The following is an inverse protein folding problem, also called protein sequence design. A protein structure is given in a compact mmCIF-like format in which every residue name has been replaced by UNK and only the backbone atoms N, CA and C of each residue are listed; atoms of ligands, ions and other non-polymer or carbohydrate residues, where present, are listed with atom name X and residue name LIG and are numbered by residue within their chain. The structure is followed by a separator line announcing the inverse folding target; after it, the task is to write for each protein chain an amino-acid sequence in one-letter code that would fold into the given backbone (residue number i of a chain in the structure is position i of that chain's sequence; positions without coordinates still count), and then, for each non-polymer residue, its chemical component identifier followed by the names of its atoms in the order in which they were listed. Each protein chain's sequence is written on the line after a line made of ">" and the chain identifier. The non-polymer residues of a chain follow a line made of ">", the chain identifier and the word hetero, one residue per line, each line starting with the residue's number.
data_IF_814487226808
#
_entry.id   IF_814487226808
#
_cell.length_a   1.000
_cell.length_b   1.000
_cell.length_c   1.000
_cell.angle_alpha   90.00
_cell.angle_beta   90.00
_cell.angle_gamma   90.00
#
_symmetry.space_group_name_H-M   'P 1'
#
loop_
_entity.id
_entity.type
_entity.pdbx_description
1 polymer ?
#
# COMPACT_ATOMS: atom_id res chain seq x y z
N UNK A 1 3.31 19.98 5.08
CA UNK A 1 2.29 19.83 4.53
C UNK A 1 0.87 18.86 5.06
N UNK A 2 2.17 17.36 4.91
CA UNK A 2 0.96 16.00 5.57
C UNK A 2 1.12 16.10 7.00
N UNK A 3 1.80 16.53 7.78
CA UNK A 3 1.98 16.53 9.41
C UNK A 3 0.31 17.96 10.35
N UNK A 4 0.01 18.94 8.82
CA UNK A 4 -0.98 19.42 9.21
C UNK A 4 -2.31 18.63 9.07
N UNK A 5 -2.13 17.77 8.25
CA UNK A 5 -3.34 16.86 7.98
C UNK A 5 -3.50 15.96 9.13
N UNK A 6 -2.33 15.35 9.67
CA UNK A 6 -2.57 14.33 10.63
C UNK A 6 -2.77 14.83 12.18
N UNK A 7 -2.14 16.21 12.08
CA UNK A 7 -2.46 17.02 13.23
C UNK A 7 -4.04 17.55 13.72
N UNK A 8 -5.12 17.88 12.33
CA UNK A 8 -6.59 17.62 12.22
C UNK A 8 -6.89 16.21 12.47
N UNK A 9 -6.67 15.32 11.78
CA UNK A 9 -7.27 13.75 12.27
C UNK A 9 -6.89 13.78 13.34
N UNK A 10 -6.19 13.94 14.13
CA UNK A 10 -5.92 13.60 15.67
C UNK A 10 -7.11 14.51 16.67
N UNK A 11 -7.57 16.17 16.24
CA UNK A 11 -7.93 16.57 17.20
C UNK A 11 -9.71 16.54 16.57
N UNK A 12 -10.35 15.48 15.58
CA UNK A 12 -11.55 15.60 15.77
C UNK A 12 -11.83 14.38 16.40
N UNK A 13 -11.23 13.41 17.37
CA UNK A 13 -11.25 12.28 17.37
C UNK A 13 -11.52 12.19 19.22
N UNK A 14 -11.49 13.61 19.55
CA UNK A 14 -11.32 13.68 20.73
C UNK A 14 -13.12 14.42 21.73
N UNK A 15 -13.54 14.90 20.58
CA UNK A 15 -14.81 15.62 21.31
C UNK A 15 -16.10 14.46 20.75
N UNK A 16 -16.16 13.27 20.90
CA UNK A 16 -17.24 12.58 20.84
C UNK A 16 -18.51 12.20 21.82
N UNK A 17 -18.30 12.80 23.12
CA UNK A 17 -19.10 12.89 24.00
C UNK A 17 -20.16 14.41 23.81
N UNK A 18 -21.68 13.58 23.05
CA UNK A 18 -22.28 14.94 23.56
C UNK A 18 -23.37 14.03 24.16
N UNK A 19 -23.31 14.59 25.77
CA UNK A 19 -24.19 14.24 26.74
C UNK A 19 -26.15 15.06 26.23
N UNK A 20 -26.33 14.65 26.11
CA UNK A 20 -27.93 14.87 26.05
C UNK A 20 -28.86 15.18 27.58
N UNK A 21 -29.70 16.28 28.23
CA UNK A 21 -30.37 15.72 29.20
C UNK A 21 -31.14 15.01 29.50
N UNK A 22 -31.42 14.14 28.65
CA UNK A 22 -32.76 13.00 28.86
C UNK A 22 -31.82 11.51 28.40
N UNK A 23 -31.94 10.70 29.27
CA UNK A 23 -31.41 9.66 29.28
C UNK A 23 -31.18 8.68 28.81
N UNK A 24 -31.92 8.49 26.71
CA UNK A 24 -32.59 7.45 26.08
C UNK A 24 -31.50 7.11 25.39
N UNK A 25 -30.79 5.97 25.89
CA UNK A 25 -29.64 5.42 24.61
C UNK A 25 -30.37 5.21 23.48
N UNK A 26 -30.56 6.25 22.17
CA UNK A 26 -30.51 5.56 20.77
C UNK A 26 -29.59 4.64 20.24
N UNK A 27 -29.91 3.49 19.63
CA UNK A 27 -29.14 2.89 18.63
C UNK A 27 -29.36 3.31 17.28
N UNK A 28 -28.05 4.37 17.47
CA UNK A 28 -27.94 4.53 15.80
C UNK A 28 -27.33 3.80 15.10
N UNK A 29 -27.70 2.79 14.59
CA UNK A 29 -27.40 2.12 13.09
C UNK A 29 -27.45 3.50 12.24
N UNK A 30 -25.70 4.38 12.21
CA UNK A 30 -25.42 5.17 11.81
C UNK A 30 -24.19 5.61 10.68
N UNK A 31 -23.22 4.32 11.47
CA UNK A 31 -22.25 4.69 10.93
C UNK A 31 -21.32 3.66 9.89
N UNK A 32 -22.21 3.18 8.94
CA UNK A 32 -21.76 2.10 7.71
C UNK A 32 -21.76 2.53 6.41
N UNK A 33 -22.13 3.77 5.99
CA UNK A 33 -21.60 4.28 4.89
C UNK A 33 -20.19 5.07 5.14
N UNK A 34 -19.46 6.06 6.31
CA UNK A 34 -18.14 6.11 6.05
C UNK A 34 -16.77 5.28 6.32
N UNK A 35 -17.96 4.00 6.83
CA UNK A 35 -16.75 2.63 7.13
C UNK A 35 -16.69 1.79 5.32
N UNK A 36 -17.11 1.70 4.58
CA UNK A 36 -16.63 1.47 2.69
C UNK A 36 -15.71 2.67 2.39
N UNK A 37 -16.00 4.19 2.27
CA UNK A 37 -15.37 5.20 1.55
C UNK A 37 -14.12 5.02 2.27
N UNK A 38 -13.67 4.72 3.51
CA UNK A 38 -12.76 4.28 3.97
C UNK A 38 -11.42 3.51 3.37
N UNK A 39 -12.16 2.20 3.24
CA UNK A 39 -11.86 1.46 1.92
C UNK A 39 -11.73 1.58 0.80
N UNK A 40 -12.57 1.84 0.32
CA UNK A 40 -12.44 2.16 -1.41
C UNK A 40 -10.92 3.71 -1.72
N UNK A 41 -10.92 4.72 -0.66
CA UNK A 41 -10.14 5.61 -0.66
C UNK A 41 -8.54 4.60 -0.62
N UNK A 42 -8.25 3.85 0.17
CA UNK A 42 -7.11 2.83 0.15
C UNK A 42 -6.89 2.27 -0.43
N UNK A 43 -7.97 1.32 -1.47
CA UNK A 43 -7.69 0.89 -2.35
C UNK A 43 -6.74 1.30 -3.02
N UNK A 44 -7.72 3.18 -3.84
CA UNK A 44 -7.43 3.68 -5.02
C UNK A 44 -6.07 4.42 -4.74
N UNK A 45 -6.09 4.80 -3.55
CA UNK A 45 -4.53 4.94 -3.41
C UNK A 45 -3.57 4.16 -3.53
N UNK A 46 -3.67 2.33 -3.21
CA UNK A 46 -2.46 1.40 -3.82
C UNK A 46 -2.77 1.24 -5.10
N UNK A 47 -3.68 1.45 -6.00
CA UNK A 47 -3.84 1.14 -7.58
C UNK A 47 -3.31 2.62 -8.02
N UNK A 48 -3.07 4.18 -7.35
CA UNK A 48 -2.48 5.05 -8.00
C UNK A 48 -1.29 4.95 -7.97
N UNK A 49 -0.71 4.47 -6.50
CA UNK A 49 0.58 4.23 -6.31
C UNK A 49 1.48 3.16 -7.21
N UNK A 50 0.57 2.19 -7.54
CA UNK A 50 1.46 0.94 -8.37
C UNK A 50 1.17 1.69 -9.97
N UNK A 51 0.20 2.10 -10.49
CA UNK A 51 0.26 2.55 -11.49
C UNK A 51 1.15 3.88 -11.99
N UNK A 52 1.58 4.71 -10.99
CA UNK A 52 2.74 5.30 -10.89
C UNK A 52 3.85 4.89 -10.93
N UNK A 53 4.18 3.90 -10.15
CA UNK A 53 5.74 2.74 -9.97
C UNK A 53 5.71 2.43 -11.52
N UNK A 54 4.55 1.96 -11.80
CA UNK A 54 4.69 0.85 -13.33
C UNK A 54 4.72 1.84 -14.88
N UNK A 55 4.27 2.91 -14.80
CA UNK A 55 4.56 3.77 -15.74
C UNK A 55 6.12 4.55 -15.39
N UNK A 56 6.83 5.15 -13.89
CA UNK A 56 7.76 5.21 -14.52
C UNK A 56 8.71 4.09 -14.69
N UNK A 57 8.70 2.80 -14.14
CA UNK A 57 9.28 1.37 -14.93
C UNK A 57 9.16 1.56 -16.13
N UNK A 58 8.40 1.64 -17.21
CA UNK A 58 8.28 1.46 -18.58
C UNK A 58 9.20 2.67 -19.16
N UNK A 59 8.87 4.34 -18.49
CA UNK A 59 9.21 4.85 -18.85
C UNK A 59 10.89 4.86 -19.12
N UNK A 60 11.35 4.58 -17.72
CA UNK A 60 12.33 3.94 -18.04
C UNK A 60 13.27 2.68 -18.93
N UNK A 61 12.19 1.96 -19.03
CA UNK A 61 12.91 0.71 -19.93
C UNK A 61 12.56 1.21 -21.69
N UNK A 62 11.88 2.62 -21.87
CA UNK A 62 11.91 2.72 -23.17
C UNK A 62 12.76 3.84 -23.40
N UNK A 63 13.08 4.25 -21.85
CA UNK A 63 14.54 5.36 -22.48
C UNK A 63 16.07 4.54 -22.65
N UNK A 64 16.24 3.49 -21.78
CA UNK A 64 16.85 2.70 -21.90
C UNK A 64 17.43 2.24 -23.66
N UNK A 65 16.17 1.18 -24.11
CA UNK A 65 15.49 0.85 -25.29
C UNK A 65 16.11 1.81 -26.50
N UNK A 66 15.77 3.33 -26.24
CA UNK A 66 16.40 4.30 -27.18
C UNK A 66 17.74 4.31 -27.18
N UNK A 67 17.90 4.31 -26.23
CA UNK A 67 20.14 4.81 -26.03
C UNK A 67 20.72 3.83 -26.52
N UNK A 68 20.01 2.41 -26.37
CA UNK A 68 20.25 1.05 -27.27
C UNK A 68 20.29 0.90 -28.14
N UNK A 69 19.20 1.12 -28.50
CA UNK A 69 19.05 1.13 -30.38
C UNK A 69 19.97 2.60 -31.17
N UNK A 70 20.21 3.71 -30.75
CA UNK A 70 21.11 4.27 -31.36
C UNK A 70 22.37 3.80 -31.18
N UNK A 71 23.05 3.33 -29.73
CA UNK A 71 24.11 2.97 -29.95
C UNK A 71 24.77 1.82 -30.98
N UNK A 72 23.34 0.66 -31.47
CA UNK A 72 23.60 -0.03 -32.45
C UNK A 72 23.67 0.90 -33.60
N UNK A 73 23.04 1.74 -34.17
CA UNK A 73 22.67 1.97 -35.03
C UNK A 73 23.92 2.90 -35.97
N UNK A 74 24.56 3.40 -34.51
CA UNK A 74 26.19 4.08 -34.91
C UNK A 74 27.63 3.24 -34.86
N UNK A 75 27.03 1.89 -33.92
CA UNK A 75 27.92 0.82 -34.66
C UNK A 75 28.04 0.33 -35.74
N UNK A 76 26.88 0.48 -36.60
CA UNK A 76 26.29 -0.30 -37.71
C UNK A 76 26.84 0.72 -39.09
N UNK A 77 27.38 2.54 -38.64
CA UNK A 77 27.97 3.07 -39.54
C UNK A 77 26.51 3.37 -40.50
N UNK A 78 25.75 3.14 -39.95
CA UNK A 78 24.28 3.81 -40.82
C UNK A 78 24.01 5.37 -40.77
N UNK A 79 25.32 6.35 -41.01
CA UNK A 79 25.02 7.35 -40.25
C UNK A 79 24.81 8.35 -41.94
N UNK A 80 23.81 7.96 -42.20
CA UNK A 80 23.32 8.88 -43.51
C UNK A 80 22.31 9.32 -42.89
N UNK A 81 22.68 10.78 -43.08
CA UNK A 81 21.67 12.39 -43.66
C UNK A 81 20.73 12.63 -43.03
N UNK A 82 20.71 13.61 -41.81
CA UNK A 82 19.93 14.61 -41.70
C UNK A 82 18.22 14.16 -41.78
N UNK A 83 18.11 13.96 -40.30
CA UNK A 83 16.64 14.02 -39.81
C UNK A 83 16.30 13.28 -38.49
N UNK A 84 17.23 13.30 -37.88
CA UNK A 84 17.66 12.84 -36.45
C UNK A 84 17.62 13.61 -35.44
N UNK A 85 16.84 14.09 -34.79
CA UNK A 85 16.61 15.35 -33.53
C UNK A 85 17.52 14.34 -32.81
N UNK A 86 19.01 14.78 -32.58
CA UNK A 86 20.00 14.10 -31.40
C UNK A 86 19.09 14.51 -30.43
N UNK A 87 18.48 15.13 -29.64
CA UNK A 87 17.65 16.00 -29.08
C UNK A 87 16.21 15.07 -28.50
N UNK A 88 16.52 13.91 -29.31
CA UNK A 88 15.25 12.92 -28.72
C UNK A 88 16.31 11.60 -27.83
N UNK A 89 17.21 11.76 -28.05
CA UNK A 89 17.99 10.56 -27.45
C UNK A 89 18.01 10.65 -25.99
N UNK A 90 17.61 9.79 -25.15
CA UNK A 90 17.97 10.43 -23.43
C UNK A 90 19.22 10.19 -23.34
N UNK A 91 20.03 11.10 -22.74
CA UNK A 91 21.75 10.69 -22.05
C UNK A 91 21.61 9.79 -21.05
N UNK A 92 22.57 9.32 -21.13
CA UNK A 92 23.19 8.28 -19.53
C UNK A 92 22.60 9.02 -18.16
N UNK A 93 22.87 9.94 -17.73
CA UNK A 93 22.53 10.77 -17.13
C UNK A 93 21.06 11.26 -17.15
N UNK A 94 20.15 11.55 -18.03
CA UNK A 94 18.83 11.31 -17.67
C UNK A 94 18.41 10.21 -17.51
N UNK A 95 18.28 8.86 -17.98
CA UNK A 95 18.36 7.57 -17.49
C UNK A 95 18.28 7.38 -16.05
N UNK A 96 19.85 7.31 -15.36
CA UNK A 96 20.19 7.50 -14.02
C UNK A 96 19.31 8.19 -13.19
N UNK A 97 18.74 9.82 -13.87
CA UNK A 97 18.07 10.12 -12.75
C UNK A 97 16.56 9.51 -13.25
N UNK A 98 16.31 9.32 -14.03
CA UNK A 98 14.72 8.52 -14.13
C UNK A 98 15.02 6.93 -13.28
N UNK A 99 15.62 6.30 -13.31
CA UNK A 99 16.09 5.34 -12.37
C UNK A 99 15.66 5.68 -10.99
N UNK A 100 16.64 6.94 -10.55
CA UNK A 100 16.65 6.92 -8.87
C UNK A 100 15.49 7.51 -8.70
N UNK A 101 14.23 7.91 -9.65
CA UNK A 101 12.98 8.28 -9.48
C UNK A 101 11.96 7.45 -9.24
N UNK A 102 12.34 6.36 -10.09
CA UNK A 102 11.61 5.06 -10.21
C UNK A 102 11.49 4.39 -9.04
N UNK A 103 13.40 4.52 -8.16
CA UNK A 103 13.39 3.58 -7.04
C UNK A 103 12.81 3.94 -5.29
N UNK A 104 12.74 5.44 -5.76
CA UNK A 104 12.31 6.40 -4.76
C UNK A 104 10.83 5.75 -4.56
N UNK A 105 9.95 5.94 -6.05
CA UNK A 105 8.55 5.81 -5.95
C UNK A 105 8.38 4.39 -5.65
N UNK A 106 8.89 3.27 -5.87
CA UNK A 106 8.98 1.90 -5.23
C UNK A 106 9.19 1.75 -3.81
N UNK A 107 10.43 2.44 -3.18
CA UNK A 107 10.33 2.69 -1.49
C UNK A 107 9.00 3.24 -1.42
N UNK A 108 8.48 4.28 -1.81
CA UNK A 108 7.00 4.91 -1.37
C UNK A 108 5.98 4.02 -1.28
N UNK A 109 6.04 3.02 -2.51
CA UNK A 109 4.88 2.01 -2.50
C UNK A 109 5.15 0.75 -1.78
N UNK A 110 6.70 0.31 -1.15
CA UNK A 110 6.40 -0.78 -0.71
C UNK A 110 6.22 -0.03 1.01
N UNK A 111 6.33 0.93 1.62
CA UNK A 111 6.41 2.01 2.82
C UNK A 111 4.43 1.80 2.85
N UNK A 112 3.78 2.19 1.22
CA UNK A 112 2.65 2.25 2.12
C UNK A 112 1.84 0.96 2.26
N UNK A 113 2.66 0.20 1.58
CA UNK A 113 1.78 -1.46 2.07
C UNK A 113 2.23 -2.08 3.38
N UNK A 114 3.83 -1.42 4.21
CA UNK A 114 3.92 -1.65 5.42
C UNK A 114 3.29 -0.86 6.44
N UNK A 115 3.04 0.47 5.78
CA UNK A 115 1.99 1.52 6.98
C UNK A 115 0.00 0.78 7.04
N UNK A 116 0.19 0.33 6.17
CA UNK A 116 -1.36 -0.17 6.01
C UNK A 116 -1.56 -1.49 6.48
N UNK A 117 -0.62 -2.45 6.20
CA UNK A 117 -0.79 -4.00 7.61
C UNK A 117 -0.11 -3.57 9.05
N UNK A 118 0.52 -2.47 9.04
CA UNK A 118 1.24 -2.25 10.32
C UNK A 118 -0.39 -1.95 11.01
N UNK A 119 -1.50 -1.16 10.47
CA UNK A 119 -2.26 -0.38 11.25
C UNK A 119 -3.47 -1.47 11.14
N UNK A 120 -3.61 -2.19 10.55
CA UNK A 120 -4.36 -3.75 10.49
C UNK A 120 -3.85 -4.57 11.24
N UNK A 121 -2.38 -4.75 11.84
CA UNK A 121 -2.06 -5.59 12.80
C UNK A 121 -2.47 -5.26 14.20
N UNK A 122 -2.36 -3.64 14.19
CA UNK A 122 -2.65 -3.26 15.34
C UNK A 122 -3.76 -2.66 15.90
N UNK A 123 -4.50 -2.77 15.09
CA UNK A 123 -6.21 -2.85 15.43
C UNK A 123 -6.62 -3.81 15.87
N UNK A 124 -5.98 -5.67 15.11
CA UNK A 124 -6.71 -6.43 15.20
C UNK A 124 -6.19 -6.83 16.63
N UNK A 125 -4.56 -6.87 17.32
CA UNK A 125 -4.20 -7.02 18.20
C UNK A 125 -4.61 -6.50 19.33
N UNK A 126 -5.27 -4.99 19.44
CA UNK A 126 -5.88 -4.18 20.02
C UNK A 126 -7.21 -5.06 20.32
N UNK A 127 -7.72 -5.22 19.64
CA UNK A 127 -9.22 -5.94 19.98
C UNK A 127 -9.44 -7.01 20.06
N UNK A 128 -8.27 -8.39 19.82
CA UNK A 128 -7.79 -9.47 20.30
C UNK A 128 -7.49 -9.41 21.69
N UNK A 129 -7.08 -8.27 22.49
CA UNK A 129 -6.60 -8.07 23.58
C UNK A 129 -7.32 -8.03 24.75
N UNK A 130 -8.14 -6.99 23.96
CA UNK A 130 -9.75 -6.57 24.81
C UNK A 130 -10.31 -7.54 24.92
N UNK A 131 -10.75 -8.35 23.84
CA UNK A 131 -12.04 -9.92 24.00
C UNK A 131 -11.26 -10.60 24.96
N UNK A 132 -9.65 -10.98 25.64
CA UNK A 132 -9.07 -11.14 25.96
C UNK A 132 -9.28 -11.60 27.32
N UNK A 133 -9.07 -9.46 27.54
CA UNK A 133 -8.87 -9.09 29.25
C UNK A 133 -10.16 -8.95 29.50
N UNK A 134 -11.47 -9.02 28.89
CA UNK A 134 -12.61 -9.31 29.23
C UNK A 134 -13.31 -10.72 29.16
N UNK A 135 -12.34 -11.32 29.12
CA UNK A 135 -12.97 -12.94 28.73
C UNK A 135 -14.54 -13.26 27.77
N UNK A 136 -14.87 -12.21 26.94
CA UNK A 136 -15.36 -12.23 25.78
C UNK A 136 -14.67 -13.23 24.69
N UNK A 137 -15.43 -13.96 24.30
CA UNK A 137 -15.38 -13.69 22.56
C UNK A 137 -14.64 -12.76 21.56
N UNK A 138 -13.67 -13.31 21.01
CA UNK A 138 -13.19 -12.02 19.75
C UNK A 138 -13.84 -12.13 18.42
N UNK A 139 -14.72 -13.60 18.10
CA UNK A 139 -15.25 -13.43 16.78
C UNK A 139 -16.58 -12.97 16.78
N UNK A 140 -16.35 -11.00 17.47
CA UNK A 140 -17.23 -10.84 16.76
C UNK A 140 -17.51 -10.20 14.90
N UNK A 141 -18.85 -9.53 15.05
CA UNK A 141 -19.02 -9.06 13.62
C UNK A 141 -18.04 -8.28 13.08
N UNK A 142 -17.45 -7.22 13.87
CA UNK A 142 -16.69 -6.29 13.83
C UNK A 142 -15.13 -7.28 13.29
N UNK A 143 -14.55 -8.12 13.83
CA UNK A 143 -13.54 -8.70 13.81
C UNK A 143 -13.33 -9.63 12.42
N UNK A 144 -14.63 -10.19 11.75
CA UNK A 144 -14.83 -10.78 10.63
C UNK A 144 -14.76 -10.03 9.83
N UNK A 145 -14.99 -8.31 9.51
CA UNK A 145 -14.97 -7.65 8.79
C UNK A 145 -13.81 -7.23 8.49
N UNK A 146 -12.77 -6.73 9.56
CA UNK A 146 -11.66 -6.58 9.47
C UNK A 146 -10.83 -7.25 9.27
N UNK A 147 -10.95 -8.48 9.12
CA UNK A 147 -10.44 -9.91 9.07
C UNK A 147 -10.19 -10.25 7.60
N UNK A 148 -11.96 -10.11 7.16
CA UNK A 148 -11.67 -10.47 5.43
C UNK A 148 -11.25 -9.17 4.79
N UNK A 149 -11.28 -8.19 5.19
CA UNK A 149 -10.48 -6.77 4.57
C UNK A 149 -8.97 -6.83 4.53
N UNK A 150 -8.48 -7.47 5.54
CA UNK A 150 -7.32 -7.95 5.34
C UNK A 150 -6.74 -8.63 4.25
N UNK A 151 -7.29 -9.76 4.10
CA UNK A 151 -7.53 -11.04 3.27
C UNK A 151 -7.83 -10.55 2.17
N UNK A 152 -8.33 -9.03 1.61
CA UNK A 152 -8.95 -8.88 0.38
C UNK A 152 -7.76 -7.72 0.03
N UNK A 153 -6.87 -7.35 0.98
CA UNK A 153 -5.65 -7.01 0.26
C UNK A 153 -4.73 -7.70 -0.35
N UNK A 154 -4.17 -8.56 0.58
CA UNK A 154 -3.72 -9.68 0.29
C UNK A 154 -3.75 -10.38 -1.12
N UNK A 155 -5.03 -10.68 -1.72
CA UNK A 155 -5.52 -11.39 -2.65
C UNK A 155 -6.06 -10.19 -3.86
N UNK A 156 -5.95 -8.95 -4.03
CA UNK A 156 -6.41 -7.85 -4.61
C UNK A 156 -4.83 -7.19 -5.07
N UNK A 157 -3.88 -7.61 -4.76
CA UNK A 157 -2.71 -6.53 -4.54
C UNK A 157 -1.69 -7.72 -4.88
N UNK A 158 -1.69 -9.43 -4.78
CA UNK A 158 -1.23 -10.44 -4.68
C UNK A 158 0.74 -10.19 -4.95
N UNK A 159 0.61 -9.57 -6.20
CA UNK A 159 1.96 -9.34 -6.67
C UNK A 159 2.97 -8.51 -5.81
N UNK A 160 2.33 -7.40 -5.80
CA UNK A 160 3.31 -6.72 -4.91
C UNK A 160 3.54 -6.78 -3.97
N UNK A 161 2.26 -7.70 -2.56
CA UNK A 161 2.63 -8.15 -1.47
C UNK A 161 3.83 -9.35 -1.57
N UNK A 162 3.49 -10.23 -2.80
CA UNK A 162 4.69 -10.91 -2.96
C UNK A 162 6.04 -10.68 -3.31
N UNK A 163 6.14 -9.29 -4.11
CA UNK A 163 7.81 -8.48 -4.19
C UNK A 163 7.76 -7.66 -2.94
N UNK A 164 7.49 -8.03 -2.16
CA UNK A 164 7.71 -7.39 -0.51
C UNK A 164 7.46 -8.66 0.57
N UNK A 165 7.52 -9.60 -0.11
CA UNK A 165 6.92 -11.15 1.29
C UNK A 165 8.31 -11.26 2.33
N UNK A 166 9.62 -10.96 2.10
CA UNK A 166 10.53 -11.46 3.01
C UNK A 166 10.36 -10.44 3.74
N UNK A 167 10.35 -8.85 3.27
CA UNK A 167 10.63 -7.82 4.62
C UNK A 167 8.85 -8.18 5.59
N UNK A 168 8.01 -7.97 4.74
CA UNK A 168 6.70 -8.50 5.49
C UNK A 168 6.46 -9.79 6.60
N UNK A 169 7.29 -10.96 5.99
CA UNK A 169 7.91 -11.74 7.32
C UNK A 169 8.29 -11.42 8.36
N UNK A 170 10.00 -10.56 7.90
CA UNK A 170 11.22 -10.09 8.75
C UNK A 170 10.69 -8.91 9.79
N UNK A 171 9.70 -7.57 9.32
CA UNK A 171 9.33 -6.99 10.02
C UNK A 171 7.29 -6.77 10.63
N UNK A 172 7.17 -7.38 10.32
CA UNK A 172 5.29 -7.09 10.41
C UNK A 172 5.14 -8.90 10.93
N UNK A 173 5.31 -9.24 10.42
CA UNK A 173 4.22 -10.95 10.07
C UNK A 173 5.38 -11.84 11.00
N UNK A 174 5.51 -11.24 12.36
CA UNK A 174 6.52 -12.41 12.89
C UNK A 174 5.85 -13.22 14.28
N UNK A 175 6.52 -14.07 14.82
CA UNK A 175 6.11 -15.10 15.48
C UNK A 175 5.71 -14.28 17.02
N UNK A 176 6.09 -13.40 17.08
CA UNK A 176 4.95 -12.14 17.81
C UNK A 176 3.64 -11.89 17.88
N UNK A 177 3.18 -11.56 17.10
CA UNK A 177 2.12 -11.35 16.14
C UNK A 177 0.92 -12.54 16.54
N UNK A 178 -0.14 -12.11 17.26
CA UNK A 178 -0.91 -13.42 17.21
C UNK A 178 -1.39 -13.94 16.44
N UNK A 179 -1.69 -15.38 16.97
CA UNK A 179 -1.44 -16.60 15.70
C UNK A 179 -3.07 -16.48 14.94
N UNK A 180 -4.02 -15.98 15.48
CA UNK A 180 -5.11 -15.89 14.13
C UNK A 180 -4.54 -14.83 13.23
N UNK A 181 -4.13 -13.75 13.35
CA UNK A 181 -3.47 -12.82 12.18
C UNK A 181 -2.55 -13.23 11.59
N UNK A 182 -1.66 -14.04 11.91
CA UNK A 182 -0.64 -14.71 11.13
C UNK A 182 -0.97 -15.58 10.53
N UNK A 183 -2.28 -16.80 10.78
CA UNK A 183 -2.36 -17.18 10.07
C UNK A 183 -3.08 -17.03 8.48
N UNK A 184 -3.77 -15.97 8.66
CA UNK A 184 -4.24 -15.49 7.51
C UNK A 184 -2.61 -14.92 6.67
N UNK A 185 -2.20 -14.54 6.80
CA UNK A 185 -1.05 -13.93 6.61
C UNK A 185 0.23 -15.54 5.73
N UNK A 186 -0.08 -16.77 6.81
CA UNK A 186 0.83 -18.32 6.23
C UNK A 186 -0.33 -18.70 5.27
N UNK A 187 -1.52 -18.99 5.31
CA UNK A 187 -2.88 -19.10 4.26
C UNK A 187 -2.88 -18.35 2.86
N UNK A 188 -2.40 -17.03 3.11
CA UNK A 188 -1.72 -16.54 1.74
C UNK A 188 -0.62 -17.16 1.28
N UNK A 189 0.57 -16.73 1.57
CA UNK A 189 2.25 -17.73 1.49
C UNK A 189 1.62 -18.81 0.61
N UNK A 190 0.75 -20.14 1.13
CA UNK A 190 0.44 -21.33 0.70
C UNK A 190 -0.21 -21.26 -0.88
N UNK A 191 -0.63 -20.06 -1.27
CA UNK A 191 -1.33 -19.68 -2.43
C UNK A 191 -0.34 -19.52 -2.93
N UNK A 192 1.01 -19.41 -2.79
CA UNK A 192 1.98 -19.36 -3.85
C UNK A 192 2.69 -20.35 -4.23
N UNK A 193 2.44 -21.86 -2.99
CA UNK A 193 3.14 -22.85 -3.03
C UNK A 193 2.66 -24.33 -4.00
#
# INVERSE_FOLDING_TARGET
>A
MYEVWLSHQQVNYVRGLAVTPTGKLCTRSGGHTNRFYVWEMMHSTIRKMSKHVDKLQKDVEEAKDKLEANKRKRADGLDFEEDYNDDEVPSDEMIERMEERMETAQNQQKRLFLIIFQRFIMILTDHLAKCEGSGVDYNTPWYKWVIERLQQIFLLHHELVYRYISTLESLLFTSDIDFHILEIFQQFCALRS
#
